data_IF_090099121245
#
_entry.id   IF_090099121245
#
_cell.length_a   1.000
_cell.length_b   1.000
_cell.length_c   1.000
_cell.angle_alpha   90.00
_cell.angle_beta   90.00
_cell.angle_gamma   90.00
#
_symmetry.space_group_name_H-M   'P 1'
#
loop_
_entity.id
_entity.type
_entity.pdbx_description
1 polymer ?
#
# COMPACT_ATOMS: atom_id res chain seq x y z
N UNK A 1 -8.38 19.37 -9.32
CA UNK A 1 -8.15 18.44 -8.59
C UNK A 1 -7.06 18.86 -8.06
N UNK A 2 -7.02 18.81 -6.36
CA UNK A 2 -6.12 18.55 -5.22
C UNK A 2 -5.49 16.97 -5.43
N UNK A 3 -4.70 16.16 -5.32
CA UNK A 3 -4.27 15.35 -5.44
C UNK A 3 -2.84 14.25 -4.23
N UNK A 4 -3.16 13.73 -3.32
CA UNK A 4 -1.80 13.17 -2.89
C UNK A 4 -1.63 12.08 -3.54
N UNK A 5 -0.38 12.34 -3.54
CA UNK A 5 0.11 10.44 -3.78
C UNK A 5 1.01 10.10 -2.47
N UNK A 6 0.88 9.24 -2.26
CA UNK A 6 1.14 8.23 -1.37
C UNK A 6 1.80 7.15 -1.80
N UNK A 7 3.26 7.13 -1.45
CA UNK A 7 4.39 5.78 -1.56
C UNK A 7 4.53 5.34 -0.81
N UNK A 8 4.56 3.85 -0.51
CA UNK A 8 5.29 3.15 0.24
C UNK A 8 6.07 1.80 -0.25
N UNK A 9 6.80 1.42 0.81
CA UNK A 9 7.75 0.25 0.88
C UNK A 9 8.97 0.54 0.37
N UNK A 10 9.35 -0.34 -0.28
CA UNK A 10 10.84 -0.16 -0.86
C UNK A 10 11.08 0.17 -2.45
N UNK A 11 12.30 0.97 -2.14
CA UNK A 11 12.26 1.57 -3.54
C UNK A 11 12.74 0.51 -4.80
N UNK A 12 12.12 -0.17 -4.88
CA UNK A 12 12.44 -1.11 -6.40
C UNK A 12 11.60 -0.31 -7.36
N UNK A 13 12.62 -0.22 -8.75
CA UNK A 13 12.81 0.36 -9.81
C UNK A 13 11.67 1.75 -9.81
N UNK A 14 12.40 2.75 -8.74
CA UNK A 14 11.41 3.87 -8.57
C UNK A 14 11.83 5.11 -9.44
N UNK A 15 12.78 4.66 -10.78
CA UNK A 15 12.82 5.47 -11.46
C UNK A 15 11.83 4.91 -12.62
N UNK A 16 11.66 3.93 -12.87
CA UNK A 16 9.91 3.29 -13.71
C UNK A 16 9.15 3.64 -13.11
N UNK A 17 9.18 3.58 -11.50
CA UNK A 17 7.80 3.61 -11.00
C UNK A 17 6.89 5.53 -11.10
N UNK A 18 8.49 6.34 -10.88
CA UNK A 18 8.04 7.67 -11.01
C UNK A 18 7.84 8.24 -12.46
N UNK A 19 8.49 7.17 -13.65
CA UNK A 19 8.06 7.25 -15.06
C UNK A 19 6.84 7.04 -14.88
N UNK A 20 5.94 6.15 -14.74
CA UNK A 20 4.88 5.44 -14.91
C UNK A 20 3.95 6.96 -14.17
N UNK A 21 4.45 7.37 -13.00
CA UNK A 21 3.55 8.37 -11.96
C UNK A 21 3.35 9.71 -13.19
N UNK A 22 4.56 10.53 -13.21
CA UNK A 22 4.78 11.65 -14.24
C UNK A 22 4.02 11.66 -15.64
N UNK A 23 3.64 10.16 -16.25
CA UNK A 23 2.80 10.22 -17.76
C UNK A 23 1.57 10.68 -17.55
N UNK A 24 1.28 10.13 -15.99
CA UNK A 24 0.10 9.80 -15.33
C UNK A 24 -0.33 11.94 -15.06
N UNK A 25 0.95 12.25 -14.08
CA UNK A 25 0.75 13.26 -14.13
C UNK A 25 0.39 14.47 -15.15
N UNK A 26 1.38 14.00 -16.37
CA UNK A 26 0.98 14.61 -18.01
C UNK A 26 -0.19 14.69 -18.45
N UNK A 27 -0.87 13.28 -18.03
CA UNK A 27 -1.93 13.13 -19.10
C UNK A 27 -3.24 13.71 -17.88
N UNK A 28 -3.05 14.50 -16.94
CA UNK A 28 -4.12 15.08 -16.55
C UNK A 28 -3.43 16.38 -15.29
N UNK A 29 -2.58 16.81 -16.38
CA UNK A 29 -2.10 18.25 -16.17
C UNK A 29 -2.86 19.40 -15.23
N UNK A 30 -3.98 19.43 -15.27
CA UNK A 30 -4.78 20.30 -15.19
C UNK A 30 -5.02 20.58 -13.53
N UNK A 31 -4.47 19.39 -12.84
CA UNK A 31 -4.00 18.88 -10.97
C UNK A 31 -2.79 19.23 -10.78
N UNK A 32 -3.15 19.66 -9.46
CA UNK A 32 -2.04 19.79 -8.16
C UNK A 32 -1.69 18.22 -7.83
N UNK A 33 -0.73 18.22 -7.44
CA UNK A 33 0.10 17.02 -7.35
C UNK A 33 0.94 16.92 -5.86
N UNK A 34 0.88 16.78 -4.78
CA UNK A 34 1.78 16.67 -3.54
C UNK A 34 2.08 14.87 -2.93
N UNK A 35 3.45 15.05 -3.22
CA UNK A 35 3.77 13.50 -2.61
C UNK A 35 3.96 13.54 -1.26
N UNK A 36 3.67 12.05 -0.62
CA UNK A 36 3.55 11.71 0.50
C UNK A 36 4.75 10.18 0.35
N UNK A 37 5.76 10.23 1.24
CA UNK A 37 6.25 8.80 1.18
C UNK A 37 7.21 8.16 2.23
N UNK A 38 6.59 7.09 2.83
CA UNK A 38 7.58 6.13 3.42
C UNK A 38 8.51 4.94 2.50
N UNK A 39 9.97 5.17 2.82
CA UNK A 39 10.47 4.33 2.00
C UNK A 39 11.80 3.30 2.96
N UNK A 40 11.25 2.11 2.74
CA UNK A 40 12.34 1.66 3.25
C UNK A 40 13.79 1.23 2.59
N UNK A 41 14.90 1.59 3.64
CA UNK A 41 16.57 1.59 3.24
C UNK A 41 17.69 1.59 3.75
N UNK A 42 18.86 0.70 3.14
CA UNK A 42 19.80 0.77 4.66
C UNK A 42 20.73 0.35 3.31
N UNK A 43 22.04 0.54 3.76
CA UNK A 43 23.31 0.05 3.25
C UNK A 43 23.57 -1.16 2.83
N UNK A 44 24.07 -1.55 1.52
CA UNK A 44 24.40 -2.95 1.38
C UNK A 44 23.27 -4.39 1.85
N UNK A 45 22.29 -3.57 1.71
CA UNK A 45 20.50 -4.51 1.52
C UNK A 45 20.56 -5.54 0.38
N UNK A 46 20.08 -6.83 0.40
CA UNK A 46 19.11 -6.95 -0.81
C UNK A 46 18.07 -7.21 -0.35
N UNK A 47 16.68 -6.77 -0.93
CA UNK A 47 15.29 -6.88 -0.39
C UNK A 47 14.78 -8.49 -0.70
N UNK A 48 14.38 -9.00 -0.16
CA UNK A 48 13.61 -10.04 0.16
C UNK A 48 12.42 -9.75 -0.72
N UNK A 49 11.91 -10.84 -1.36
CA UNK A 49 11.11 -11.22 -2.76
C UNK A 49 10.27 -11.86 -2.23
N UNK A 50 8.87 -12.20 -2.81
CA UNK A 50 7.70 -13.26 -2.79
C UNK A 50 8.38 -14.35 -3.07
N UNK A 51 7.76 -15.52 -2.78
CA UNK A 51 8.76 -16.59 -3.30
C UNK A 51 8.31 -16.64 -4.79
N UNK A 52 6.98 -15.97 -5.64
CA UNK A 52 6.57 -16.43 -6.97
C UNK A 52 7.43 -15.42 -7.60
N UNK A 53 7.62 -14.30 -7.01
CA UNK A 53 8.07 -13.10 -8.33
C UNK A 53 9.65 -13.25 -9.18
N UNK A 54 9.28 -12.72 -9.96
CA UNK A 54 10.56 -12.92 -11.13
C UNK A 54 11.04 -11.71 -11.06
N UNK A 55 12.22 -11.01 -10.34
CA UNK A 55 12.66 -9.71 -10.68
C UNK A 55 14.14 -9.95 -10.47
N UNK A 56 14.97 -8.64 -11.42
CA UNK A 56 15.72 -8.98 -11.79
C UNK A 56 16.72 -8.04 -10.21
N UNK A 57 17.86 -8.97 -9.50
CA UNK A 57 18.37 -8.80 -8.40
C UNK A 57 18.80 -7.59 -7.98
N UNK A 58 19.45 -7.36 -9.15
CA UNK A 58 19.88 -5.86 -9.15
C UNK A 58 19.35 -4.67 -9.02
N UNK A 59 17.63 -4.69 -8.81
CA UNK A 59 16.91 -3.55 -8.96
C UNK A 59 16.10 -4.18 -6.94
N UNK A 60 16.83 -4.86 -7.06
CA UNK A 60 16.49 -5.39 -4.82
C UNK A 60 17.57 -4.78 -4.29
N UNK A 61 18.99 -4.62 -4.68
CA UNK A 61 20.41 -4.06 -3.63
C UNK A 61 20.64 -2.88 -4.20
N UNK A 62 20.88 -1.95 -2.80
CA UNK A 62 21.12 -0.59 -2.71
C UNK A 62 22.10 -1.08 -2.20
N UNK A 63 23.54 0.11 -2.68
CA UNK A 63 24.93 -0.23 -2.23
C UNK A 63 25.23 1.18 -1.46
N UNK A 64 24.63 2.34 -1.49
CA UNK A 64 24.61 3.54 -0.97
C UNK A 64 23.23 3.56 -0.90
N UNK A 65 22.44 3.63 0.20
CA UNK A 65 21.14 4.64 0.61
C UNK A 65 21.10 5.91 0.48
N UNK A 66 22.16 7.06 0.54
CA UNK A 66 22.19 8.53 1.13
C UNK A 66 22.37 9.00 -0.95
N UNK A 67 22.94 8.13 -1.96
CA UNK A 67 22.64 8.37 -3.15
C UNK A 67 21.24 7.99 -3.85
N UNK A 68 20.23 6.95 -3.28
CA UNK A 68 19.65 6.90 -3.70
C UNK A 68 18.30 7.55 -2.92
N UNK A 69 18.59 7.68 -1.45
CA UNK A 69 17.40 9.13 -0.89
C UNK A 69 17.60 10.07 -1.58
N UNK A 70 18.75 10.88 -1.86
CA UNK A 70 19.27 12.02 -2.35
C UNK A 70 18.30 11.79 -4.02
N UNK A 71 18.26 10.68 -4.82
CA UNK A 71 17.29 10.99 -5.97
C UNK A 71 15.95 10.65 -6.33
N UNK A 72 15.47 9.84 -5.19
CA UNK A 72 13.91 9.96 -4.87
C UNK A 72 13.22 11.53 -4.39
N UNK A 73 13.80 11.71 -3.21
CA UNK A 73 13.98 13.38 -2.98
C UNK A 73 13.89 13.85 -4.21
N UNK A 74 15.25 13.78 -5.04
CA UNK A 74 15.06 14.90 -6.66
C UNK A 74 13.56 15.03 -7.28
N UNK A 75 13.78 13.24 -7.35
CA UNK A 75 12.38 12.90 -8.39
C UNK A 75 10.80 13.59 -8.18
N UNK A 76 10.77 13.26 -6.78
CA UNK A 76 9.47 13.40 -5.77
C UNK A 76 8.78 14.58 -5.04
N UNK A 77 10.26 15.11 -5.15
CA UNK A 77 9.94 16.00 -4.36
C UNK A 77 8.99 16.74 -3.28
N UNK A 78 8.75 15.42 -2.18
CA UNK A 78 7.95 15.40 -1.34
C UNK A 78 7.72 15.98 -0.11
N UNK A 79 5.93 16.70 -0.18
CA UNK A 79 5.54 17.53 1.37
C UNK A 79 6.40 17.10 2.55
N UNK A 80 6.22 15.66 2.33
CA UNK A 80 6.72 15.00 3.64
C UNK A 80 6.91 13.35 3.29
N UNK A 81 8.08 12.77 3.78
CA UNK A 81 8.47 11.78 4.18
C UNK A 81 9.80 10.94 5.40
N UNK A 82 9.94 9.93 5.17
CA UNK A 82 10.00 8.93 6.03
C UNK A 82 11.21 7.78 5.61
N UNK A 83 12.35 7.98 5.37
CA UNK A 83 13.20 7.08 5.93
C UNK A 83 13.86 6.09 6.98
N UNK A 84 13.36 4.73 6.61
CA UNK A 84 13.99 3.85 7.84
C UNK A 84 14.81 2.77 7.07
N UNK A 85 15.24 2.20 8.41
CA UNK A 85 15.86 0.63 8.16
C UNK A 85 14.25 0.03 8.03
N UNK A 86 14.39 -1.30 7.05
CA UNK A 86 13.37 -2.01 6.88
C UNK A 86 13.30 -2.51 8.08
N UNK A 87 11.78 -3.53 8.82
CA UNK A 87 11.93 -3.81 9.70
C UNK A 87 12.79 -5.06 10.21
N UNK A 88 13.82 -5.05 11.49
CA UNK A 88 14.49 -5.89 11.58
C UNK A 88 13.61 -6.87 12.39
N UNK A 89 13.89 -8.15 11.60
CA UNK A 89 13.24 -9.88 11.81
C UNK A 89 13.85 -10.34 13.09
N UNK A 90 14.66 -10.03 13.98
CA UNK A 90 15.13 -10.25 15.36
C UNK A 90 14.99 -9.18 16.21
N UNK A 91 14.43 -8.29 16.02
CA UNK A 91 13.57 -7.32 17.59
C UNK A 91 12.45 -7.92 17.74
N UNK A 92 12.55 -7.77 19.17
CA UNK A 92 11.24 -8.75 20.03
C UNK A 92 10.31 -7.78 19.74
N UNK A 93 9.83 -6.60 19.57
CA UNK A 93 9.00 -5.76 19.14
C UNK A 93 7.93 -6.60 17.93
N UNK A 94 9.05 -7.11 16.44
CA UNK A 94 8.66 -7.62 15.41
C UNK A 94 8.22 -9.03 15.92
N UNK A 95 9.08 -9.93 16.31
CA UNK A 95 9.05 -11.22 17.00
C UNK A 95 7.38 -11.37 17.53
N UNK A 96 7.11 -10.21 18.59
CA UNK A 96 5.64 -10.69 19.51
C UNK A 96 4.79 -10.59 18.31
N UNK A 97 5.01 -9.84 17.46
CA UNK A 97 3.98 -9.43 15.88
C UNK A 97 3.49 -10.21 15.30
N UNK A 98 4.85 -11.15 15.01
CA UNK A 98 4.87 -12.35 13.96
C UNK A 98 4.42 -13.18 14.42
N UNK A 99 4.62 -13.84 16.15
CA UNK A 99 3.82 -14.74 16.72
C UNK A 99 2.15 -15.26 17.34
N UNK A 100 1.75 -13.66 16.93
CA UNK A 100 0.54 -13.01 17.41
C UNK A 100 -0.36 -13.56 15.87
N UNK A 101 0.20 -12.61 14.95
CA UNK A 101 0.06 -13.18 13.54
C UNK A 101 0.01 -15.04 13.65
N UNK A 102 0.83 -15.36 13.48
CA UNK A 102 0.88 -17.26 13.40
C UNK A 102 -0.31 -18.05 14.02
N UNK A 103 -0.59 -17.16 15.00
CA UNK A 103 -1.55 -18.04 15.94
C UNK A 103 -2.88 -17.76 15.95
N UNK A 104 -2.98 -16.48 14.69
CA UNK A 104 -4.34 -16.31 14.48
C UNK A 104 -4.72 -16.97 12.84
N UNK A 105 -6.45 -16.37 13.06
CA UNK A 105 -6.97 -17.43 12.09
C UNK A 105 -7.07 -17.02 10.74
N UNK A 106 -6.59 -15.86 10.22
CA UNK A 106 -6.12 -15.74 8.69
C UNK A 106 -4.84 -15.59 8.63
N UNK A 107 -4.17 -16.36 9.51
CA UNK A 107 -2.66 -16.81 8.96
C UNK A 107 -2.98 -18.65 8.63
N UNK A 108 -3.67 -19.00 9.68
CA UNK A 108 -4.15 -20.90 9.38
C UNK A 108 -5.04 -21.17 8.43
N UNK A 109 -5.60 -20.38 7.62
CA UNK A 109 -6.83 -20.15 6.44
C UNK A 109 -5.71 -19.47 5.13
N UNK A 110 -4.60 -19.14 5.36
CA UNK A 110 -3.63 -18.98 4.46
C UNK A 110 -2.86 -20.39 3.86
N UNK A 111 -2.65 -20.28 2.66
CA UNK A 111 -1.53 -21.55 1.92
C UNK A 111 -0.30 -21.27 2.23
N UNK A 112 0.78 -22.41 2.40
CA UNK A 112 2.01 -22.25 2.54
C UNK A 112 3.03 -21.11 1.80
N UNK A 113 2.54 -20.75 0.94
CA UNK A 113 3.22 -19.69 0.20
C UNK A 113 2.99 -18.42 0.38
N UNK A 114 1.63 -18.02 1.16
CA UNK A 114 1.08 -16.91 1.72
C UNK A 114 1.72 -16.77 3.36
N UNK A 115 1.74 -18.33 4.02
CA UNK A 115 2.15 -18.17 5.06
C UNK A 115 3.92 -17.89 5.43
N UNK A 116 4.81 -17.92 4.38
CA UNK A 116 5.88 -18.38 3.90
C UNK A 116 6.70 -15.97 3.72
N UNK A 117 5.72 -15.52 2.94
CA UNK A 117 5.44 -14.33 2.71
C UNK A 117 5.00 -13.16 4.24
N UNK A 118 4.65 -13.88 5.11
CA UNK A 118 4.01 -13.10 6.43
C UNK A 118 4.68 -11.85 6.61
N UNK A 119 6.74 -11.88 6.26
CA UNK A 119 7.59 -10.75 6.46
C UNK A 119 6.91 -9.71 5.61
N UNK A 120 6.74 -9.93 4.40
CA UNK A 120 6.69 -9.04 3.37
C UNK A 120 5.24 -8.46 3.72
N UNK A 121 4.28 -9.11 3.66
CA UNK A 121 3.01 -8.74 4.09
C UNK A 121 2.79 -7.32 5.27
N UNK A 122 3.44 -8.07 6.19
CA UNK A 122 4.04 -6.76 7.67
C UNK A 122 4.30 -6.22 7.21
N UNK A 123 5.48 -5.90 6.61
CA UNK A 123 6.19 -4.58 6.56
C UNK A 123 5.99 -3.88 5.62
N UNK A 124 4.43 -4.85 4.47
CA UNK A 124 3.79 -3.43 3.67
C UNK A 124 2.87 -2.76 4.42
N UNK A 125 2.10 -3.52 4.96
CA UNK A 125 0.75 -3.32 6.11
C UNK A 125 1.74 -1.54 7.05
N UNK A 126 2.66 -2.06 7.79
CA UNK A 126 3.37 -0.78 8.34
C UNK A 126 3.08 0.38 7.67
N UNK A 127 4.57 -0.37 6.31
CA UNK A 127 4.99 1.10 5.53
C UNK A 127 3.56 1.97 4.89
N UNK A 128 2.45 1.61 5.34
CA UNK A 128 1.55 2.29 4.28
C UNK A 128 0.87 2.65 5.42
N UNK A 129 0.80 2.19 6.85
CA UNK A 129 0.38 2.86 7.98
C UNK A 129 1.05 4.20 8.30
N UNK A 130 2.71 4.09 8.00
CA UNK A 130 3.27 5.17 8.04
C UNK A 130 3.04 6.53 6.93
N UNK A 131 3.35 6.03 6.01
CA UNK A 131 2.60 7.15 5.13
C UNK A 131 1.44 7.82 4.95
N UNK A 132 0.41 6.78 5.73
CA UNK A 132 -1.12 7.51 6.03
C UNK A 132 -0.44 8.49 6.89
N UNK A 133 0.25 8.03 8.32
CA UNK A 133 0.26 9.17 9.31
C UNK A 133 1.11 10.75 9.17
N UNK A 134 2.00 10.51 7.71
CA UNK A 134 2.47 11.79 7.37
C UNK A 134 1.50 12.38 6.87
N UNK A 135 0.87 11.80 5.73
CA UNK A 135 -0.34 12.51 5.37
C UNK A 135 -1.66 13.05 5.68
N UNK A 136 -1.92 12.25 7.06
CA UNK A 136 -2.95 12.70 8.20
C UNK A 136 -2.61 13.68 9.08
N UNK A 137 -0.94 13.76 9.45
CA UNK A 137 -0.85 14.75 10.32
C UNK A 137 -0.73 15.90 9.47
N UNK A 138 0.13 15.83 8.17
CA UNK A 138 0.20 17.12 7.06
C UNK A 138 -1.47 18.00 7.04
N UNK A 139 -2.26 17.04 7.03
CA UNK A 139 -4.08 18.00 6.42
C UNK A 139 -4.43 18.34 7.59
N UNK A 140 -3.70 17.70 9.16
CA UNK A 140 -4.58 18.46 10.26
C UNK A 140 -3.77 19.62 10.79
N UNK A 141 -2.31 19.62 10.50
CA UNK A 141 -1.30 20.70 10.56
C UNK A 141 -1.72 22.02 9.70
N UNK A 142 -1.74 21.71 8.51
CA UNK A 142 -1.97 22.69 7.58
C UNK A 142 -3.53 23.19 7.08
N UNK A 143 -4.42 21.81 7.78
CA UNK A 143 -5.83 22.69 7.34
C UNK A 143 -5.90 22.62 5.62
N UNK A 144 -5.54 21.32 5.28
CA UNK A 144 -5.54 21.51 3.88
C UNK A 144 -6.41 20.34 3.15
N UNK A 145 -7.13 20.87 2.08
CA UNK A 145 -8.24 19.44 1.07
C UNK A 145 -7.67 18.85 0.15
N UNK A 146 -7.55 17.51 0.24
CA UNK A 146 -7.59 16.66 -0.84
C UNK A 146 -8.77 16.30 -1.91
N UNK A 147 -8.98 16.26 -3.03
CA UNK A 147 -9.88 15.61 -3.67
C UNK A 147 -9.80 14.32 -3.25
N UNK A 148 -9.12 14.03 -3.54
CA UNK A 148 -8.51 11.89 -3.86
C UNK A 148 -6.99 11.90 -3.25
N UNK A 149 -6.48 10.70 -3.11
CA UNK A 149 -5.65 10.02 -2.43
C UNK A 149 -5.34 9.20 -3.36
N UNK A 150 -3.90 8.84 -4.18
CA UNK A 150 -3.54 8.34 -5.12
C UNK A 150 -2.38 6.65 -4.30
N UNK A 151 -3.00 5.51 -4.13
CA UNK A 151 -1.93 4.68 -2.77
C UNK A 151 -1.08 4.13 -3.84
N UNK A 152 -0.23 4.23 -4.27
CA UNK A 152 0.84 3.01 -4.72
C UNK A 152 2.17 2.63 -4.15
N UNK A 153 2.95 2.01 -5.14
CA UNK A 153 4.34 1.45 -4.64
C UNK A 153 5.16 2.60 -5.64
N UNK A 154 6.50 2.03 -5.20
CA UNK A 154 7.58 2.76 -5.74
C UNK A 154 8.09 2.06 -7.20
N UNK A 155 7.68 0.99 -7.55
CA UNK A 155 7.75 0.11 -8.32
C UNK A 155 7.18 0.48 -9.62
N UNK A 156 6.37 0.95 -9.45
CA UNK A 156 4.92 1.17 -10.62
C UNK A 156 4.28 0.28 -10.87
N UNK A 157 4.65 -0.98 -10.74
CA UNK A 157 3.72 -2.33 -10.91
C UNK A 157 2.42 -2.11 -11.04
N UNK A 158 1.46 -2.54 -11.95
CA UNK A 158 0.60 -2.67 -12.43
C UNK A 158 -0.16 -0.90 -12.21
N UNK A 159 0.60 0.26 -12.34
CA UNK A 159 0.53 1.39 -12.14
C UNK A 159 -0.77 1.89 -14.05
N UNK A 160 -1.87 2.54 -14.06
CA UNK A 160 -2.39 2.20 -15.36
C UNK A 160 -1.85 2.89 -16.47
N UNK A 161 -1.88 2.70 -17.60
CA UNK A 161 -1.26 4.01 -18.79
C UNK A 161 -1.82 4.77 -18.76
N UNK A 162 -3.24 4.97 -19.11
CA UNK A 162 -4.13 5.83 -19.22
C UNK A 162 -5.49 5.68 -18.40
N UNK A 163 -5.19 6.39 -17.33
CA UNK A 163 -6.51 7.22 -16.69
C UNK A 163 -6.92 8.79 -16.92
N UNK A 164 -7.85 8.75 -17.25
CA UNK A 164 -8.25 10.18 -16.86
C UNK A 164 -9.46 10.22 -15.67
N UNK A 165 -8.99 11.23 -14.96
CA UNK A 165 -9.10 11.23 -13.16
C UNK A 165 -10.28 12.60 -13.65
N UNK A 166 -10.82 13.03 -14.77
CA UNK A 166 -11.56 14.11 -14.93
C UNK A 166 -13.15 13.68 -14.41
N UNK A 167 -13.38 12.11 -14.49
CA UNK A 167 -14.46 11.68 -14.25
C UNK A 167 -14.29 10.73 -13.11
N UNK A 168 -14.01 10.82 -12.76
CA UNK A 168 -13.56 9.86 -11.29
C UNK A 168 -14.44 10.72 -10.00
N UNK A 169 -15.94 9.63 -9.32
CA UNK A 169 -16.55 10.24 -8.26
C UNK A 169 -15.53 9.90 -7.23
N UNK A 170 -15.73 11.16 -6.38
CA UNK A 170 -14.51 11.89 -5.01
C UNK A 170 -15.25 10.28 -3.96
N UNK A 171 -16.26 9.94 -3.92
CA UNK A 171 -16.40 9.00 -3.33
C UNK A 171 -16.46 7.42 -3.07
N UNK A 172 -15.70 7.01 -4.43
CA UNK A 172 -15.54 5.89 -4.66
C UNK A 172 -13.91 5.90 -4.32
N UNK A 173 -13.89 4.17 -4.40
CA UNK A 173 -11.70 3.94 -4.76
C UNK A 173 -12.42 2.97 -5.94
N UNK A 174 -11.12 3.45 -6.45
CA UNK A 174 -10.91 2.76 -7.69
C UNK A 174 -9.58 2.20 -7.80
N UNK A 175 -9.90 0.71 -8.44
CA UNK A 175 -9.04 -0.15 -7.99
C UNK A 175 -8.14 -1.14 -9.87
N UNK A 176 -7.53 -1.65 -9.96
CA UNK A 176 -7.10 -2.55 -11.06
C UNK A 176 -8.18 -3.50 -11.18
N UNK A 177 -8.55 -3.84 -12.31
CA UNK A 177 -9.31 -5.15 -12.27
C UNK A 177 -8.91 -6.37 -12.66
N UNK A 178 -7.52 -6.42 -12.41
CA UNK A 178 -6.66 -7.36 -12.25
C UNK A 178 -6.89 -8.90 -11.45
N UNK A 179 -7.98 -9.13 -10.71
CA UNK A 179 -8.09 -10.10 -9.80
C UNK A 179 -9.73 -10.25 -10.14
N UNK A 180 -10.58 -9.60 -11.03
CA UNK A 180 -11.59 -9.68 -11.98
C UNK A 180 -12.02 -11.38 -11.87
N UNK A 181 -13.15 -12.23 -11.52
CA UNK A 181 -14.18 -11.51 -11.11
C UNK A 181 -14.03 -11.84 -9.51
N UNK A 182 -13.00 -11.64 -8.64
CA UNK A 182 -12.82 -11.99 -7.41
C UNK A 182 -13.06 -10.44 -6.54
N UNK A 183 -13.07 -10.45 -5.53
CA UNK A 183 -13.24 -9.54 -4.69
C UNK A 183 -12.22 -8.29 -4.43
N UNK A 184 -10.93 -9.07 -4.51
CA UNK A 184 -9.80 -8.72 -4.04
C UNK A 184 -9.03 -7.41 -4.45
N UNK A 185 -8.99 -6.91 -3.46
CA UNK A 185 -8.42 -5.70 -3.84
C UNK A 185 -6.56 -5.32 -4.32
N UNK A 186 -5.73 -5.43 -5.31
CA UNK A 186 -4.84 -5.72 -5.52
C UNK A 186 -4.13 -4.59 -4.65
N UNK A 187 -2.68 -4.49 -4.42
CA UNK A 187 -1.97 -3.96 -3.63
C UNK A 187 -1.14 -2.68 -3.91
N UNK A 188 -1.11 -2.51 -5.12
CA UNK A 188 -0.02 -2.09 -6.25
C UNK A 188 -0.56 -0.28 -6.68
N UNK A 189 -1.76 -0.19 -6.78
CA UNK A 189 -2.46 1.70 -7.44
C UNK A 189 -3.89 1.17 -6.71
N UNK A 190 -4.20 2.17 -6.12
CA UNK A 190 -5.69 3.16 -5.75
C UNK A 190 -5.96 3.93 -6.09
N UNK A 191 -6.93 4.52 -5.70
CA UNK A 191 -7.78 6.06 -6.02
C UNK A 191 -8.90 6.02 -4.86
N UNK A 192 -8.48 6.84 -4.03
CA UNK A 192 -8.98 6.79 -2.40
C UNK A 192 -10.03 8.20 -2.21
N UNK A 193 -10.89 8.43 -1.73
CA UNK A 193 -11.05 9.77 -1.05
C UNK A 193 -10.52 9.37 -0.01
N UNK A 194 -9.89 10.96 0.75
CA UNK A 194 -9.04 10.88 1.40
C UNK A 194 -9.56 10.39 3.23
N UNK A 195 -10.66 10.84 3.57
CA UNK A 195 -11.59 10.36 4.60
C UNK A 195 -11.22 8.56 4.59
N UNK A 196 -11.71 7.85 3.44
CA UNK A 196 -11.51 6.59 3.34
C UNK A 196 -10.08 6.10 4.02
N UNK A 197 -9.53 6.88 2.74
CA UNK A 197 -7.77 6.50 3.02
C UNK A 197 -6.68 6.44 4.41
N UNK A 198 -7.37 7.51 5.23
CA UNK A 198 -7.19 7.57 6.58
C UNK A 198 -7.56 6.21 7.29
N UNK A 199 -8.96 6.37 7.37
CA UNK A 199 -9.19 4.93 8.16
C UNK A 199 -9.24 3.52 7.76
N UNK A 200 -8.96 3.57 6.55
CA UNK A 200 -8.63 1.86 5.65
C UNK A 200 -7.04 1.54 5.91
N UNK A 201 -6.25 2.77 6.08
CA UNK A 201 -4.76 2.32 6.10
C UNK A 201 -4.44 2.77 7.61
N UNK A 202 -5.17 3.13 8.57
CA UNK A 202 -5.02 2.68 10.38
C UNK A 202 -5.03 0.55 10.12
N UNK A 203 -4.86 0.33 9.18
CA UNK A 203 -4.99 -1.46 9.43
C UNK A 203 -3.73 -1.82 10.09
N UNK A 204 -2.73 -0.97 10.51
CA UNK A 204 -1.30 -1.67 11.10
C UNK A 204 -1.75 -1.47 12.64
N UNK A 205 -2.46 -0.88 12.98
CA UNK A 205 -2.99 -0.42 14.27
C UNK A 205 -4.31 -1.13 14.53
N UNK A 206 -4.98 -1.55 13.53
CA UNK A 206 -6.51 -2.10 13.73
C UNK A 206 -6.07 -4.21 13.92
N UNK A 207 -4.77 -4.33 13.36
CA UNK A 207 -4.17 -5.91 12.39
C UNK A 207 -4.95 -6.96 14.26
N UNK A 208 -4.64 -6.51 14.79
CA UNK A 208 -5.24 -7.45 16.19
C UNK A 208 -6.86 -8.03 16.07
N UNK A 209 -7.56 -6.90 15.36
CA UNK A 209 -9.00 -6.81 15.54
C UNK A 209 -9.56 -7.50 14.12
N UNK A 210 -8.52 -7.52 12.91
CA UNK A 210 -8.87 -7.86 11.66
C UNK A 210 -8.56 -9.82 12.02
N UNK A 211 -7.76 -9.96 12.46
CA UNK A 211 -7.14 -11.66 12.24
C UNK A 211 -7.75 -12.47 12.82
N UNK A 212 -8.46 -12.24 13.91
CA UNK A 212 -9.22 -13.32 14.22
C UNK A 212 -10.93 -12.83 14.55
N UNK A 213 -11.72 -11.90 13.22
CA UNK A 213 -12.83 -11.43 13.81
C UNK A 213 -13.30 -12.41 12.87
N UNK A 214 -14.64 -13.03 13.91
CA UNK A 214 -15.85 -14.39 12.94
C UNK A 214 -16.95 -13.29 12.34
N UNK A 215 -17.07 -12.19 12.54
CA UNK A 215 -17.72 -11.37 11.63
C UNK A 215 -17.48 -10.95 10.27
N UNK A 216 -15.98 -10.84 10.75
CA UNK A 216 -15.09 -10.41 9.07
C UNK A 216 -15.08 -11.86 8.22
N UNK A 217 -14.77 -12.58 8.85
CA UNK A 217 -14.79 -14.14 7.85
C UNK A 217 -16.08 -14.41 7.41
N UNK A 218 -16.96 -14.15 8.34
CA UNK A 218 -18.66 -14.65 7.53
C UNK A 218 -18.82 -13.43 6.29
N UNK A 219 -18.53 -12.42 6.44
CA UNK A 219 -18.53 -11.09 5.40
C UNK A 219 -17.62 -11.85 3.90
N UNK A 220 -16.34 -12.03 4.44
CA UNK A 220 -15.65 -12.67 3.36
C UNK A 220 -16.49 -13.89 2.47
N UNK A 221 -16.14 -14.70 3.52
CA UNK A 221 -17.16 -15.97 3.11
C UNK A 221 -18.15 -15.49 2.20
N UNK A 222 -18.84 -14.71 2.87
CA UNK A 222 -20.14 -14.50 1.88
C UNK A 222 -20.12 -13.76 0.51
N UNK A 223 -18.69 -13.63 0.23
CA UNK A 223 -18.47 -12.74 -1.17
C UNK A 223 -17.24 -14.25 -2.16
N UNK A 224 -17.41 -15.37 -1.34
CA UNK A 224 -16.91 -16.39 -1.79
C UNK A 224 -15.24 -16.06 -1.94
N UNK A 225 -14.72 -15.48 -0.81
CA UNK A 225 -13.01 -15.04 -0.72
C UNK A 225 -12.56 -15.34 0.87
N UNK A 226 -11.88 -15.50 1.19
CA UNK A 226 -11.56 -16.22 2.83
C UNK A 226 -10.40 -14.79 3.24
N UNK A 227 -10.46 -14.66 4.77
CA UNK A 227 -9.95 -14.21 5.79
C UNK A 227 -8.77 -14.75 5.83
N UNK A 228 -7.67 -14.36 4.95
CA UNK A 228 -6.12 -14.54 4.84
C UNK A 228 -4.74 -13.40 5.30
N UNK A 229 -4.21 -13.98 5.72
CA UNK A 229 -2.89 -13.43 6.38
C UNK A 229 -2.29 -13.08 4.96
N UNK A 230 -2.59 -12.45 3.77
CA UNK A 230 -2.07 -11.82 3.12
C UNK A 230 -2.53 -10.24 1.92
N UNK A 231 -1.67 -9.50 1.75
CA UNK A 231 -1.53 -7.93 1.85
C UNK A 231 -2.94 -7.80 0.69
N UNK A 232 -3.58 -8.18 -0.29
CA UNK A 232 -4.69 -7.85 -0.65
C UNK A 232 -6.29 -8.38 -0.18
N UNK A 233 -5.81 -9.47 0.78
CA UNK A 233 -7.36 -10.29 1.60
C UNK A 233 -7.19 -9.37 2.64
N UNK A 234 -6.22 -8.62 3.17
CA UNK A 234 -6.54 -8.05 4.47
C UNK A 234 -7.17 -6.75 4.01
N UNK A 235 -6.47 -6.06 2.68
CA UNK A 235 -6.95 -5.24 2.18
C UNK A 235 -8.28 -4.65 1.95
N UNK A 236 -9.08 -5.87 1.38
CA UNK A 236 -10.37 -6.01 1.22
C UNK A 236 -11.07 -5.99 3.20
N UNK A 237 -10.42 -7.10 3.45
CA UNK A 237 -10.78 -7.27 5.16
C UNK A 237 -11.35 -6.06 5.85
N UNK A 238 -9.94 -5.20 6.03
CA UNK A 238 -9.92 -4.22 6.36
C UNK A 238 -11.54 -2.66 5.97
N UNK A 239 -11.22 -2.60 4.68
CA UNK A 239 -12.33 -2.19 4.20
C UNK A 239 -13.68 -2.43 4.63
N UNK A 240 -14.06 -3.54 4.68
CA UNK A 240 -15.02 -4.41 5.05
C UNK A 240 -15.26 -3.92 6.76
N UNK A 241 -14.22 -4.12 7.79
CA UNK A 241 -14.29 -4.07 8.84
C UNK A 241 -14.58 -2.48 9.07
N UNK A 242 -14.39 -1.55 8.13
CA UNK A 242 -14.30 -0.43 8.56
C UNK A 242 -15.75 0.29 7.75
N UNK A 243 -17.06 -1.26 7.57
CA UNK A 243 -18.23 -0.69 7.23
C UNK A 243 -18.52 -0.10 5.81
N UNK A 244 -17.33 -0.02 5.00
CA UNK A 244 -17.69 0.82 3.81
C UNK A 244 -18.25 -0.34 2.86
N UNK A 245 -19.26 0.29 1.81
CA UNK A 245 -19.72 -0.70 0.42
C UNK A 245 -19.13 -0.74 -0.13
N UNK A 246 -19.02 -2.45 -0.97
CA UNK A 246 -18.33 -2.52 -1.61
C UNK A 246 -19.08 -2.06 -3.24
N UNK A 247 -20.02 -1.70 -3.43
CA UNK A 247 -20.54 -1.01 -4.52
C UNK A 247 -19.94 0.58 -4.97
N UNK A 248 -19.17 1.20 -3.35
CA UNK A 248 -18.24 2.27 -4.05
C UNK A 248 -16.89 1.92 -4.38
N UNK A 249 -16.54 0.51 -4.77
CA UNK A 249 -15.70 0.36 -5.49
C UNK A 249 -15.64 -0.38 -7.04
N UNK A 250 -15.12 0.98 -7.65
CA UNK A 250 -14.86 0.78 -8.82
C UNK A 250 -13.81 0.54 -9.65
N UNK A 251 -13.84 -0.85 -10.54
CA UNK A 251 -12.36 -1.15 -11.85
C UNK A 251 -12.18 -0.67 -12.43
N UNK A 252 -10.85 0.04 -12.78
CA UNK A 252 -10.00 0.25 -13.60
C UNK A 252 -9.09 -0.55 -14.58
N UNK A 253 -9.17 -0.40 -16.35
CA UNK A 253 -8.70 -1.59 -16.94
C UNK A 253 -7.09 -0.98 -17.21
#
# INVERSE_FOLDING_TARGET
MKIAICLYGQPRDYKYGYTCISNFIKNNSENTYDFFFHCWIDDNIKYEISPWRNIDEKTLFIENQDIVKNYIHQLYKPISCLFEKPLDKNKESYLIETEYIRKSKAYKNSNKSKQNNIYNTFSQIYSRNKVKDLFEKYITDTKQNYDIVISTRFDGFSFPNKIDISNIQKKNVYTSSIHKPRYIIPDNFLIIPPEIYINWFNMYKNIKNLLNNEKLELEMNNLNEKLEFNMEEILLSNYLFCSYNLNNINYIM
#
